data_IF_055168049276
#
_entry.id   IF_055168049276
#
_cell.length_a   1.000
_cell.length_b   1.000
_cell.length_c   1.000
_cell.angle_alpha   90.00
_cell.angle_beta   90.00
_cell.angle_gamma   90.00
#
_symmetry.space_group_name_H-M   'P 1'
#
loop_
_entity.id
_entity.type
_entity.pdbx_description
1 polymer ?
#
# COMPACT_ATOMS: atom_id res chain seq x y z
N UNK A 1 36.53 7.49 -14.67
CA UNK A 1 35.26 7.38 -13.44
C UNK A 1 36.18 7.64 -12.08
N UNK A 2 35.14 9.25 -11.75
CA UNK A 2 36.38 9.52 -10.07
C UNK A 2 35.81 8.74 -8.86
N UNK A 3 36.44 8.09 -8.18
CA UNK A 3 36.17 7.73 -6.85
C UNK A 3 34.50 7.86 -5.91
N UNK A 4 34.22 9.37 -6.26
CA UNK A 4 33.27 9.39 -5.63
C UNK A 4 31.62 9.34 -6.77
N UNK A 5 31.71 9.25 -8.27
CA UNK A 5 30.82 8.55 -8.94
C UNK A 5 30.71 7.00 -8.48
N UNK A 6 31.79 6.37 -8.23
CA UNK A 6 31.94 5.07 -7.76
C UNK A 6 30.77 4.63 -6.60
N UNK A 7 31.28 5.37 -5.03
CA UNK A 7 30.01 5.68 -4.06
C UNK A 7 28.87 5.60 -4.44
N UNK A 8 28.42 7.15 -4.80
CA UNK A 8 27.11 7.35 -5.53
C UNK A 8 26.14 6.52 -6.00
N UNK A 9 26.80 5.91 -6.84
CA UNK A 9 27.00 4.44 -7.87
C UNK A 9 26.44 3.51 -7.23
N UNK A 10 27.32 2.85 -6.05
CA UNK A 10 27.02 2.12 -5.16
C UNK A 10 26.13 2.45 -4.37
N UNK A 11 25.85 3.48 -3.87
CA UNK A 11 24.47 3.42 -2.63
C UNK A 11 23.54 3.74 -3.16
N UNK A 12 22.99 4.36 -4.90
CA UNK A 12 22.04 3.50 -5.46
C UNK A 12 21.45 2.39 -5.50
N UNK A 13 22.65 1.59 -6.04
CA UNK A 13 21.99 -0.12 -6.34
C UNK A 13 22.06 -0.53 -4.73
N UNK A 14 22.68 -0.29 -4.02
CA UNK A 14 22.36 -0.62 -2.36
C UNK A 14 20.76 -0.01 -2.24
N UNK A 15 20.11 1.14 -2.36
CA UNK A 15 18.76 1.47 -1.83
C UNK A 15 17.97 0.81 -3.15
N UNK A 16 18.05 0.56 -4.81
CA UNK A 16 17.78 0.15 -5.26
C UNK A 16 17.33 -1.66 -5.26
N UNK A 17 18.45 -2.24 -4.82
CA UNK A 17 18.36 -3.84 -4.19
C UNK A 17 17.40 -4.01 -2.69
N UNK A 18 17.61 -3.19 -1.90
CA UNK A 18 16.58 -3.11 -0.14
C UNK A 18 15.30 -2.73 -1.18
N UNK A 19 14.68 -1.97 -1.85
CA UNK A 19 13.40 -1.73 -2.53
C UNK A 19 12.90 -2.79 -3.30
N UNK A 20 13.71 -3.07 -4.40
CA UNK A 20 13.64 -4.41 -5.03
C UNK A 20 13.57 -5.73 -4.11
N UNK A 21 13.97 -5.77 -3.19
CA UNK A 21 13.77 -7.34 -2.04
C UNK A 21 12.52 -6.97 -1.92
N UNK A 22 11.79 -5.91 -1.34
CA UNK A 22 10.59 -5.86 -0.82
C UNK A 22 9.46 -5.90 -2.06
N UNK A 23 9.67 -5.38 -3.57
CA UNK A 23 9.08 -5.49 -4.53
C UNK A 23 8.61 -6.71 -5.05
N UNK A 24 9.29 -7.67 -4.55
CA UNK A 24 9.45 -9.56 -5.27
C UNK A 24 8.69 -10.04 -4.36
N UNK A 25 7.72 -9.35 -3.09
CA UNK A 25 6.87 -10.21 -2.35
C UNK A 25 5.78 -9.41 -3.02
N UNK A 26 5.40 -9.04 -3.83
CA UNK A 26 4.13 -7.43 -4.59
C UNK A 26 3.87 -9.10 -6.40
N UNK A 27 2.78 -9.10 -6.50
CA UNK A 27 2.44 -10.03 -7.64
C UNK A 27 3.16 -9.34 -8.97
N UNK A 28 3.76 -9.86 -9.77
CA UNK A 28 4.41 -8.87 -11.04
C UNK A 28 3.66 -9.26 -12.44
N UNK A 29 3.60 -8.23 -12.99
CA UNK A 29 2.74 -8.76 -14.74
C UNK A 29 3.43 -10.23 -15.06
N UNK A 30 4.19 -10.65 -15.06
CA UNK A 30 4.25 -11.90 -15.60
C UNK A 30 3.91 -12.87 -14.58
N UNK A 31 3.62 -13.34 -13.63
CA UNK A 31 3.16 -13.80 -12.34
C UNK A 31 1.56 -13.78 -12.45
N UNK A 32 0.83 -12.78 -12.41
CA UNK A 32 -0.82 -12.67 -12.53
C UNK A 32 -1.29 -13.84 -12.84
N UNK A 33 -0.99 -14.83 -13.77
CA UNK A 33 -2.06 -15.75 -14.63
C UNK A 33 -2.00 -17.09 -13.27
N UNK A 34 -0.62 -17.13 -12.47
CA UNK A 34 -1.05 -18.38 -11.27
C UNK A 34 -2.14 -18.18 -10.46
N UNK A 35 -2.33 -17.09 -10.40
CA UNK A 35 -3.29 -16.81 -9.50
C UNK A 35 -5.15 -16.53 -10.19
N UNK A 36 -5.78 -17.93 -9.88
CA UNK A 36 -7.36 -18.33 -10.35
C UNK A 36 -8.23 -16.88 -10.42
N UNK A 37 -7.90 -15.84 -9.21
CA UNK A 37 -8.57 -15.22 -9.32
C UNK A 37 -8.33 -13.79 -10.06
N UNK A 38 -7.29 -13.66 -10.08
CA UNK A 38 -6.61 -12.81 -11.21
C UNK A 38 -6.31 -12.94 -12.28
N UNK A 39 -7.03 -14.43 -13.08
CA UNK A 39 -6.89 -14.93 -14.05
C UNK A 39 -7.77 -14.46 -15.13
N UNK A 40 -9.45 -13.95 -14.38
CA UNK A 40 -10.43 -13.80 -14.59
C UNK A 40 -10.08 -12.23 -14.65
N UNK A 41 -9.55 -11.92 -14.58
CA UNK A 41 -9.24 -9.84 -14.64
C UNK A 41 -7.86 -9.70 -15.08
N UNK A 42 -6.49 -10.76 -15.81
CA UNK A 42 -5.72 -10.76 -16.61
C UNK A 42 -5.57 -9.72 -17.51
N UNK A 43 -6.58 -10.41 -18.14
CA UNK A 43 -6.60 -9.38 -19.62
C UNK A 43 -7.06 -8.21 -19.37
N UNK A 44 -7.90 -7.48 -18.45
CA UNK A 44 -8.36 -6.30 -18.27
C UNK A 44 -6.96 -5.47 -17.38
N UNK A 45 -6.18 -6.06 -16.75
CA UNK A 45 -5.02 -5.90 -15.82
C UNK A 45 -3.92 -5.44 -17.02
N UNK A 46 -3.67 -5.92 -18.32
CA UNK A 46 -2.65 -6.23 -18.92
C UNK A 46 -2.71 -5.10 -19.81
N UNK A 47 -3.74 -4.36 -20.30
CA UNK A 47 -3.66 -3.18 -21.01
C UNK A 47 -3.89 -1.97 -20.22
N UNK A 48 -3.84 -1.62 -19.16
CA UNK A 48 -3.93 -0.63 -18.68
C UNK A 48 -2.28 -0.30 -17.98
N UNK A 49 -2.00 0.70 -18.33
CA UNK A 49 -0.42 1.18 -18.24
C UNK A 49 -0.22 1.69 -16.84
N UNK A 50 -1.26 2.21 -15.81
CA UNK A 50 -1.35 3.15 -15.28
C UNK A 50 -2.01 1.87 -13.52
N UNK A 51 -2.12 0.70 -13.85
CA UNK A 51 -2.41 -0.26 -12.65
C UNK A 51 -0.34 -0.45 -12.40
N UNK A 52 -0.04 -1.15 -13.22
CA UNK A 52 1.83 -0.67 -12.73
C UNK A 52 2.24 0.25 -12.75
N UNK A 53 1.89 1.55 -12.95
CA UNK A 53 2.92 2.80 -12.82
C UNK A 53 2.89 3.14 -11.23
N UNK A 54 4.09 2.70 -10.87
CA UNK A 54 4.42 3.40 -9.39
C UNK A 54 4.72 5.68 -8.91
N UNK A 55 4.16 5.90 -10.16
CA UNK A 55 3.75 7.68 -10.34
C UNK A 55 3.12 7.43 -9.12
N UNK A 56 3.62 9.16 -8.04
CA UNK A 56 2.66 9.11 -6.81
C UNK A 56 1.13 9.40 -7.68
N UNK A 57 0.64 9.95 -8.53
CA UNK A 57 -0.62 9.96 -9.35
C UNK A 57 -1.20 8.47 -9.15
N UNK A 58 -0.71 7.66 -9.26
CA UNK A 58 -1.37 6.00 -9.25
C UNK A 58 -1.33 5.09 -7.88
N UNK A 59 -0.24 5.91 -7.05
CA UNK A 59 0.78 4.90 -5.98
C UNK A 59 -0.25 5.57 -4.71
N UNK A 60 -0.37 6.86 -4.81
CA UNK A 60 -1.20 7.26 -3.42
C UNK A 60 -2.62 6.78 -3.27
N UNK A 61 -3.78 7.35 -4.32
CA UNK A 61 -4.86 6.24 -4.30
C UNK A 61 -4.45 4.67 -3.86
N UNK A 62 -4.06 3.74 -4.26
CA UNK A 62 -3.37 2.65 -3.60
C UNK A 62 -3.32 2.72 -2.84
N UNK A 63 -1.62 3.13 -2.40
CA UNK A 63 -1.72 3.18 -0.58
C UNK A 63 -3.05 3.91 0.38
N UNK A 64 -3.84 4.36 0.01
CA UNK A 64 -5.21 5.11 0.63
C UNK A 64 -6.23 4.12 0.59
N UNK A 65 -6.83 3.63 -0.57
CA UNK A 65 -7.78 2.65 -0.78
C UNK A 65 -7.33 1.59 0.37
N UNK A 66 -5.87 1.09 -0.10
CA UNK A 66 -5.68 0.14 0.32
C UNK A 66 -5.83 -0.02 1.80
N UNK A 67 -4.97 0.58 2.44
CA UNK A 67 -5.56 0.96 4.00
C UNK A 67 -6.34 0.56 4.63
N UNK A 68 -7.71 1.33 3.97
CA UNK A 68 -9.71 0.73 4.25
C UNK A 68 -9.76 -0.08 4.09
N UNK A 69 -9.34 -0.73 2.83
CA UNK A 69 -9.63 -2.35 2.61
C UNK A 69 -9.23 -3.51 3.14
N UNK A 70 -7.99 -3.51 3.70
CA UNK A 70 -7.03 -4.30 4.19
C UNK A 70 -8.49 -4.38 6.00
N UNK A 71 -8.47 -3.53 6.53
CA UNK A 71 -8.74 -2.99 8.11
C UNK A 71 -10.53 -3.57 7.78
N UNK A 72 -10.91 -3.56 6.71
CA UNK A 72 -12.42 -3.74 6.84
C UNK A 72 -12.65 -5.41 7.05
N UNK A 73 -13.58 -5.91 7.83
CA UNK A 73 -14.08 -7.20 8.54
C UNK A 73 -14.62 -8.07 6.87
N UNK A 74 -13.27 -7.83 5.72
CA UNK A 74 -13.96 -8.48 4.26
C UNK A 74 -13.20 -9.78 4.26
N UNK A 75 -12.24 -10.57 4.94
CA UNK A 75 -11.40 -11.52 4.50
C UNK A 75 -12.11 -12.62 3.84
N UNK A 76 -11.01 -12.81 2.59
CA UNK A 76 -11.41 -13.83 1.62
C UNK A 76 -11.68 -12.90 -0.02
N UNK A 77 -12.20 -11.65 0.65
CA UNK A 77 -13.41 -11.32 -1.15
C UNK A 77 -12.31 -9.52 -1.41
N UNK A 78 -11.46 -9.18 0.08
CA UNK A 78 -10.54 -8.26 -0.47
C UNK A 78 -9.46 -8.17 -1.28
N UNK A 79 -9.37 -9.61 -2.65
CA UNK A 79 -8.29 -9.40 -3.69
C UNK A 79 -9.41 -8.73 -4.66
N UNK A 80 -10.63 -9.78 -4.97
CA UNK A 80 -11.15 -9.04 -5.96
C UNK A 80 -12.02 -7.58 -5.69
N UNK A 81 -11.94 -7.21 -4.61
CA UNK A 81 -12.57 -6.09 -4.28
C UNK A 81 -11.22 -4.71 -4.62
N UNK A 82 -10.07 -5.41 -3.91
CA UNK A 82 -9.10 -4.40 -4.51
C UNK A 82 -8.86 -4.39 -5.98
N UNK A 83 -8.86 -5.33 -6.72
CA UNK A 83 -8.90 -5.32 -8.29
C UNK A 83 -9.73 -4.26 -8.59
N UNK A 84 -11.11 -4.33 -8.01
CA UNK A 84 -12.05 -3.44 -9.13
C UNK A 84 -11.68 -2.46 -8.48
N UNK A 85 -11.39 -1.79 -7.36
CA UNK A 85 -10.57 -0.23 -6.39
C UNK A 85 -9.72 -0.25 -7.34
N UNK A 86 -8.47 -0.68 -7.57
CA UNK A 86 -7.80 -0.31 -8.87
C UNK A 86 -7.96 0.12 -10.05
N UNK A 87 -9.40 -0.57 -10.81
CA UNK A 87 -9.80 0.17 -11.91
C UNK A 87 -10.50 1.25 -11.59
N UNK A 88 -11.49 1.46 -10.79
CA UNK A 88 -12.10 2.55 -10.33
C UNK A 88 -10.96 4.00 -10.03
N UNK A 89 -10.12 3.45 -8.91
CA UNK A 89 -9.47 4.75 -8.57
C UNK A 89 -8.07 5.08 -9.44
N UNK A 90 -7.93 4.11 -10.26
CA UNK A 90 -6.61 4.51 -11.34
C UNK A 90 -5.56 3.76 -10.96
N UNK A 91 -5.69 3.12 -9.50
CA UNK A 91 -4.54 3.35 -8.54
C UNK A 91 -3.30 2.24 -9.28
N UNK A 92 -2.16 1.97 -8.59
CA UNK A 92 -1.66 1.17 -8.93
C UNK A 92 -2.01 -0.57 -8.08
N UNK A 93 -2.19 -1.84 -8.84
CA UNK A 93 -2.86 -2.68 -8.68
C UNK A 93 -1.52 -3.45 -7.65
N UNK A 94 -0.35 -3.92 -8.34
CA UNK A 94 0.29 -4.11 -7.29
C UNK A 94 0.68 -4.04 -5.57
N UNK A 95 0.47 -2.33 -5.34
CA UNK A 95 0.37 -1.69 -4.36
C UNK A 95 -0.96 -2.08 -3.36
N UNK A 96 -1.73 -2.04 -3.86
CA UNK A 96 -2.99 -2.32 -3.71
C UNK A 96 -3.13 -3.89 -2.94
N UNK A 97 -2.97 -4.96 -4.15
CA UNK A 97 -3.03 -6.12 -3.92
C UNK A 97 -2.21 -6.77 -2.73
N UNK A 98 -0.76 -6.11 -2.78
CA UNK A 98 -0.07 -5.88 -1.91
C UNK A 98 -0.62 -5.53 -0.18
N UNK A 99 -1.09 -4.31 0.02
CA UNK A 99 -1.45 -4.41 1.13
C UNK A 99 -2.60 -5.58 2.01
N UNK A 100 -3.04 -6.04 0.83
CA UNK A 100 -4.51 -6.80 1.60
C UNK A 100 -3.58 -8.34 1.98
N UNK A 101 -2.16 -8.42 1.39
CA UNK A 101 -1.18 -9.30 2.81
C UNK A 101 -1.05 -9.22 4.05
N UNK A 102 -1.20 -7.56 4.26
CA UNK A 102 -1.27 -7.48 6.02
C UNK A 102 -2.28 -8.19 6.63
N UNK A 103 -3.25 -8.49 6.09
CA UNK A 103 -4.86 -8.84 6.88
C UNK A 103 -4.79 -10.40 6.51
N UNK A 104 -3.99 -11.33 7.23
CA UNK A 104 -3.46 -12.58 7.50
C UNK A 104 -4.52 -13.38 8.77
N UNK A 105 -4.95 -14.49 8.66
CA UNK A 105 -5.30 -15.21 9.55
C UNK A 105 -4.97 -14.64 11.30
N UNK A 106 -4.05 -15.07 11.28
CA UNK A 106 -2.82 -14.51 13.11
C UNK A 106 -3.12 -12.50 12.84
N UNK A 107 -3.22 -11.97 12.05
CA UNK A 107 -3.19 -10.52 11.89
C UNK A 107 -4.89 -9.89 12.44
N UNK A 108 -5.91 -10.93 11.41
CA UNK A 108 -6.65 -10.08 11.28
C UNK A 108 -8.29 -10.02 12.83
N UNK A 109 -7.72 -11.13 13.72
CA UNK A 109 -8.44 -10.76 14.85
C UNK A 109 -8.11 -9.71 15.47
N UNK A 110 -6.38 -9.52 15.90
CA UNK A 110 -6.10 -7.66 16.66
C UNK A 110 -6.68 -6.60 15.83
N UNK A 111 -6.66 -7.02 14.43
CA UNK A 111 -7.42 -5.70 13.96
C UNK A 111 -8.76 -5.72 14.03
N UNK A 112 -9.59 -7.07 14.03
CA UNK A 112 -10.91 -6.49 14.25
C UNK A 112 -11.46 -6.47 15.69
N UNK A 113 -10.34 -6.71 16.66
CA UNK A 113 -10.46 -6.03 18.11
C UNK A 113 -10.29 -4.75 18.23
N UNK A 114 -9.38 -4.30 17.58
CA UNK A 114 -9.22 -2.87 17.30
C UNK A 114 -9.99 -2.11 16.90
N UNK A 115 -10.62 -2.22 15.53
CA UNK A 115 -11.92 -2.16 14.61
C UNK A 115 -12.70 -1.83 15.59
N UNK A 116 -12.93 -2.87 15.95
CA UNK A 116 -14.46 -2.71 16.89
C UNK A 116 -14.68 -1.90 18.09
N UNK A 117 -13.27 -1.56 18.77
CA UNK A 117 -13.36 -0.94 20.35
C UNK A 117 -12.80 0.98 19.20
N UNK A 118 -12.63 0.92 18.36
CA UNK A 118 -13.08 2.04 17.66
C UNK A 118 -14.44 2.53 17.35
N UNK A 119 -14.68 1.82 16.37
CA UNK A 119 -15.99 1.93 16.57
C UNK A 119 -17.16 2.12 17.42
N UNK A 120 -16.96 1.02 18.00
CA UNK A 120 -17.70 1.18 19.71
C UNK A 120 -17.91 2.68 20.37
N UNK A 121 -16.38 2.68 20.53
CA UNK A 121 -15.87 4.55 21.15
C UNK A 121 -16.31 5.28 20.54
N UNK A 122 -16.75 5.09 19.18
CA UNK A 122 -17.05 6.58 18.48
C UNK A 122 -18.56 6.62 18.48
N UNK A 123 -19.39 5.33 18.58
CA UNK A 123 -21.04 5.19 18.49
C UNK A 123 -21.05 5.96 19.93
N UNK A 124 -20.30 6.10 21.15
CA UNK A 124 -20.60 5.54 22.25
C UNK A 124 -20.71 7.50 22.52
N UNK A 125 -19.66 7.89 21.55
CA UNK A 125 -19.40 9.77 21.76
C UNK A 125 -20.40 10.00 21.04
N UNK A 126 -21.46 9.38 20.41
CA UNK A 126 -22.93 9.83 19.69
C UNK A 126 -23.78 9.50 20.24
N UNK A 127 -23.21 9.25 21.31
CA UNK A 127 -24.94 8.77 22.39
C UNK A 127 -25.31 7.38 22.06
N UNK A 128 -24.69 6.28 21.31
CA UNK A 128 -25.13 5.04 21.21
C UNK A 128 -24.48 4.43 22.19
N UNK A 129 -25.31 3.20 23.41
CA UNK A 129 -24.81 2.35 23.87
C UNK A 129 -24.33 1.57 23.47
N UNK A 130 -23.40 0.72 22.78
CA UNK A 130 -23.17 -0.88 22.58
C UNK A 130 -22.12 -1.80 23.03
N UNK A 131 -22.61 -2.50 23.58
CA UNK A 131 -21.92 -3.89 24.26
C UNK A 131 -20.42 -4.07 24.08
N UNK A 132 -19.80 -4.78 24.77
CA UNK A 132 -18.32 -4.88 24.85
C UNK A 132 -18.06 -5.88 23.69
N UNK A 133 -17.49 -6.40 22.92
CA UNK A 133 -16.98 -7.61 22.51
C UNK A 133 -16.19 -8.31 23.31
N UNK A 134 -16.50 -9.17 23.57
CA UNK A 134 -16.11 -10.14 24.58
C UNK A 134 -14.95 -11.40 23.55
N UNK A 135 -14.31 -12.06 24.46
CA UNK A 135 -13.18 -12.81 23.94
C UNK A 135 -14.01 -14.07 23.47
N UNK A 136 -14.62 -14.51 23.88
CA UNK A 136 -15.89 -15.37 23.90
C UNK A 136 -16.51 -15.81 22.61
N UNK A 137 -17.48 -14.21 22.60
CA UNK A 137 -18.02 -13.92 21.22
C UNK A 137 -17.14 -13.98 19.94
N UNK A 138 -15.57 -13.68 19.80
CA UNK A 138 -14.50 -13.26 18.62
C UNK A 138 -14.24 -14.60 18.19
N UNK A 139 -14.30 -16.04 19.71
CA UNK A 139 -14.07 -16.71 19.09
C UNK A 139 -15.44 -17.52 18.57
N UNK A 140 -16.62 -17.39 19.13
CA UNK A 140 -17.84 -17.73 18.60
C UNK A 140 -18.30 -17.16 17.24
N UNK A 141 -17.47 -16.48 16.55
CA UNK A 141 -17.86 -15.77 15.51
C UNK A 141 -17.52 -16.35 14.45
N UNK A 142 -15.30 -16.18 15.13
CA UNK A 142 -14.52 -17.27 14.23
C UNK A 142 -14.84 -19.08 14.09
N UNK A 143 -15.29 -19.21 14.97
CA UNK A 143 -16.11 -20.91 14.88
C UNK A 143 -17.40 -21.00 13.67
N UNK A 144 -18.21 -19.93 13.87
CA UNK A 144 -19.01 -19.59 12.59
C UNK A 144 -18.61 -19.43 11.33
N UNK A 145 -17.64 -18.26 11.58
CA UNK A 145 -16.95 -18.08 10.00
C UNK A 145 -16.60 -19.34 9.10
N UNK A 146 -16.05 -20.37 9.73
CA UNK A 146 -14.82 -21.58 9.74
C UNK A 146 -16.50 -22.84 9.15
N UNK A 147 -17.43 -22.99 10.18
CA UNK A 147 -18.61 -23.65 10.19
C UNK A 147 -19.21 -24.06 9.18
N UNK A 148 -19.52 -22.28 8.86
CA UNK A 148 -20.77 -22.03 7.69
C UNK A 148 -22.24 -22.09 8.51
N UNK A 149 -22.15 -22.05 9.84
CA UNK A 149 -23.41 -21.68 10.66
C UNK A 149 -24.09 -20.24 10.99
N UNK A 150 -24.19 -19.75 9.82
CA UNK A 150 -24.70 -18.04 9.91
C UNK A 150 -26.00 -17.84 10.32
N UNK A 151 -27.32 -18.79 10.33
CA UNK A 151 -28.25 -18.13 10.59
C UNK A 151 -28.29 -18.23 11.97
N UNK A 152 -27.98 -18.47 12.65
CA UNK A 152 -28.94 -18.23 14.00
C UNK A 152 -28.29 -17.18 14.81
N UNK A 153 -27.35 -16.41 14.39
CA UNK A 153 -26.52 -14.90 14.42
C UNK A 153 -26.55 -13.81 13.81
N UNK A 154 -27.63 -14.10 12.61
CA UNK A 154 -26.83 -13.07 11.59
C UNK A 154 -27.28 -11.40 11.76
N UNK A 155 -28.33 -11.15 13.07
CA UNK A 155 -28.55 -9.83 14.02
C UNK A 155 -27.41 -9.56 14.24
N UNK A 156 -26.54 -10.13 15.40
CA UNK A 156 -25.65 -9.50 16.13
C UNK A 156 -24.18 -9.84 15.27
N UNK A 157 -24.27 -10.86 14.39
CA UNK A 157 -22.98 -10.82 13.28
C UNK A 157 -23.38 -9.75 12.20
N UNK A 158 -24.02 -8.71 11.82
CA UNK A 158 -24.39 -7.83 11.10
C UNK A 158 -23.81 -6.18 12.00
N UNK A 159 -24.66 -6.33 13.46
CA UNK A 159 -24.56 -5.42 14.38
C UNK A 159 -22.66 -4.85 14.43
N UNK A 160 -22.13 -6.44 14.89
CA UNK A 160 -20.74 -6.63 15.02
C UNK A 160 -20.01 -5.91 14.09
N UNK A 161 -20.29 -6.60 12.62
CA UNK A 161 -19.95 -6.24 11.32
C UNK A 161 -19.98 -4.82 10.86
N UNK A 162 -21.05 -4.07 11.32
CA UNK A 162 -20.91 -2.37 10.79
C UNK A 162 -20.21 -1.68 12.03
N UNK A 163 -20.95 -2.05 13.27
CA UNK A 163 -19.62 -1.26 14.04
C UNK A 163 -17.93 -1.20 13.43
N UNK A 164 -17.19 -2.69 13.73
CA UNK A 164 -16.21 -2.82 13.30
C UNK A 164 -15.81 -2.44 11.81
N UNK A 165 -16.92 -2.34 10.79
CA UNK A 165 -16.40 -1.44 9.59
C UNK A 165 -16.08 0.05 9.87
N UNK A 166 -17.11 0.23 10.90
CA UNK A 166 -17.13 1.83 10.85
C UNK A 166 -15.71 2.01 11.62
N UNK A 167 -15.59 1.59 12.37
CA UNK A 167 -13.87 1.48 13.11
C UNK A 167 -13.03 1.23 12.32
N UNK A 168 -13.23 0.29 11.46
CA UNK A 168 -12.19 -0.12 10.02
C UNK A 168 -11.91 1.18 8.63
N UNK A 169 -13.13 2.32 9.02
CA UNK A 169 -12.89 3.32 7.82
C UNK A 169 -12.30 4.80 8.67
N UNK A 170 -12.72 4.52 10.15
CA UNK A 170 -11.88 5.61 10.90
C UNK A 170 -10.69 4.89 11.13
N UNK A 171 -9.91 4.23 11.19
CA UNK A 171 -8.67 3.67 11.58
C UNK A 171 -8.25 3.46 10.02
N UNK A 172 -8.57 3.47 9.04
CA UNK A 172 -8.25 2.84 7.94
C UNK A 172 -8.01 4.50 7.11
N UNK A 173 -8.67 5.54 7.20
CA UNK A 173 -8.91 6.57 6.56
C UNK A 173 -7.39 7.31 7.09
N UNK A 174 -7.15 6.83 8.93
CA UNK A 174 -6.10 8.16 9.59
C UNK A 174 -5.02 7.28 9.02
N UNK A 175 -4.73 5.62 8.85
CA UNK A 175 -3.65 5.28 8.53
C UNK A 175 -3.31 5.47 7.00
N UNK A 176 -4.29 5.50 6.06
CA UNK A 176 -4.30 5.38 5.25
C UNK A 176 -3.75 7.37 4.59
N UNK A 177 -4.08 8.13 5.27
CA UNK A 177 -3.47 9.89 5.12
C UNK A 177 -2.50 9.84 5.54
N UNK A 178 -1.74 9.20 6.61
CA UNK A 178 -0.20 9.51 7.04
C UNK A 178 0.73 8.30 5.91
N UNK A 179 0.06 7.01 5.32
CA UNK A 179 0.52 6.51 4.37
C UNK A 179 1.06 7.27 3.45
N UNK A 180 0.04 7.63 2.68
CA UNK A 180 -0.12 8.05 1.62
C UNK A 180 1.03 9.54 1.39
N UNK A 181 0.41 10.48 2.42
CA UNK A 181 1.59 11.93 2.82
C UNK A 181 2.77 11.43 2.62
N UNK A 182 3.20 10.56 3.47
CA UNK A 182 4.54 9.61 3.86
C UNK A 182 5.77 9.54 2.54
N UNK A 183 4.48 8.28 1.56
CA UNK A 183 4.75 8.18 0.15
C UNK A 183 4.96 9.24 -0.39
N UNK A 184 4.35 10.24 -0.75
CA UNK A 184 4.08 11.40 -1.55
C UNK A 184 5.62 12.30 -0.65
N UNK A 185 6.17 12.21 0.25
CA UNK A 185 7.15 13.31 0.41
C UNK A 185 8.32 12.35 0.40
N UNK A 186 8.14 11.35 0.42
CA UNK A 186 9.68 10.69 -0.25
C UNK A 186 9.82 10.61 -1.61
N UNK A 187 8.58 10.45 -2.21
CA UNK A 187 8.86 10.35 -4.13
C UNK A 187 9.18 11.83 -3.87
N UNK A 188 8.62 12.49 -3.70
CA UNK A 188 9.50 14.17 -4.38
C UNK A 188 10.64 14.07 -3.69
N UNK A 189 11.46 14.13 -2.61
CA UNK A 189 12.11 14.13 -1.87
C UNK A 189 13.34 13.50 -2.76
N UNK A 190 12.76 11.95 -3.68
CA UNK A 190 13.33 11.02 -4.33
C UNK A 190 13.92 11.60 -5.75
N UNK A 191 12.80 12.52 -6.18
CA UNK A 191 13.22 12.91 -7.54
C UNK A 191 13.68 14.37 -7.34
N UNK A 192 13.92 14.89 -6.61
CA UNK A 192 14.85 16.22 -6.44
C UNK A 192 16.19 15.60 -6.20
N UNK A 193 16.64 14.80 -5.64
CA UNK A 193 17.37 13.89 -5.12
C UNK A 193 18.56 13.69 -6.83
N UNK A 194 17.23 12.87 -7.56
CA UNK A 194 17.71 12.19 -8.62
C UNK A 194 18.16 13.32 -9.70
N UNK A 195 17.39 14.57 -9.64
CA UNK A 195 17.80 15.63 -10.40
C UNK A 195 18.54 16.72 -10.14
N UNK A 196 19.15 16.66 -8.85
CA UNK A 196 20.44 17.18 -8.63
C UNK A 196 21.54 16.70 -9.35
N UNK A 197 21.51 15.00 -9.11
CA UNK A 197 22.50 14.49 -9.35
C UNK A 197 22.82 14.27 -10.85
N UNK A 198 21.54 13.90 -11.70
CA UNK A 198 21.87 14.34 -13.13
C UNK A 198 22.51 15.84 -13.06
N UNK A 199 21.55 16.69 -12.65
CA UNK A 199 22.45 18.25 -12.89
C UNK A 199 24.32 18.31 -12.79
N UNK A 200 24.02 17.55 -11.84
CA UNK A 200 25.95 17.35 -11.25
C UNK A 200 26.68 16.63 -12.67
N UNK A 201 26.44 15.09 -12.76
CA UNK A 201 26.80 14.89 -13.98
C UNK A 201 26.85 15.54 -15.41
N UNK A 202 25.73 16.23 -15.30
CA UNK A 202 25.53 17.03 -17.18
C UNK A 202 26.72 18.49 -16.65
N UNK A 203 26.86 19.03 -15.63
CA UNK A 203 28.04 19.98 -15.54
C UNK A 203 29.43 19.81 -15.53
N UNK A 204 29.13 18.08 -14.63
CA UNK A 204 30.84 18.23 -15.09
C UNK A 204 30.98 17.45 -16.73
N UNK A 205 30.40 16.66 -17.34
CA UNK A 205 30.54 16.25 -18.19
C UNK A 205 30.64 17.73 -19.35
N UNK A 206 29.92 18.75 -18.94
CA UNK A 206 30.40 20.00 -20.03
C UNK A 206 31.25 20.59 -19.87
N UNK A 207 32.19 20.96 -18.11
CA UNK A 207 33.59 20.88 -18.02
C UNK A 207 34.79 19.82 -18.68
N UNK A 208 34.74 19.03 -18.85
CA UNK A 208 35.27 17.99 -19.09
C UNK A 208 35.60 17.84 -20.85
N UNK A 209 34.36 18.20 -21.51
CA UNK A 209 34.11 19.12 -23.28
C UNK A 209 35.24 20.16 -23.42
N UNK A 210 34.94 21.31 -22.47
CA UNK A 210 35.80 22.80 -22.44
C UNK A 210 36.50 22.78 -21.31
N UNK A 211 37.50 22.05 -21.55
CA UNK A 211 38.85 22.23 -20.61
C UNK A 211 38.98 23.86 -20.68
N UNK A 212 39.63 24.28 -19.60
CA UNK A 212 39.65 25.84 -19.69
C UNK A 212 40.89 26.39 -20.59
N UNK A 213 40.70 27.59 -21.72
CA UNK A 213 41.67 28.11 -22.10
C UNK A 213 42.32 28.32 -21.22
N UNK A 214 43.65 28.16 -21.65
CA UNK A 214 44.80 27.86 -20.66
C UNK A 214 45.03 29.20 -20.40
N UNK A 215 45.44 29.10 -19.05
CA UNK A 215 46.47 30.24 -18.40
C UNK A 215 47.62 30.51 -19.14
N UNK A 216 47.46 30.58 -20.48
CA UNK A 216 49.24 30.95 -20.53
C UNK A 216 49.03 32.91 -20.39
N UNK A 217 50.05 33.21 -19.88
CA UNK A 217 50.38 34.32 -19.35
C UNK A 217 51.20 34.06 -17.92
N UNK A 218 51.92 34.05 -17.68
CA UNK A 218 53.34 35.21 -17.96
C UNK A 218 54.61 34.23 -17.03
N UNK A 219 55.67 34.30 -18.12
CA UNK A 219 57.15 34.81 -17.42
C UNK A 219 57.57 33.75 -16.35
#
# INVERSE_FOLDING_TARGET
MTSEEHELRQARIKRIRRVKRWLRLLPRRSNIHRYPILRLFAESARRRIYLWSFRTENAAPAIYAGCILTLLPLYGIQIPLAFLLALLLRANLPILAGLQVVSNPITVLPIWYAAYQIGRNFLSVIGFETSPLSRGEVRIMLENFTSGEWGTHLDRLMTVFGITSLGSIIMGTFIGLIATYTYRTVAIRTTASYARLVKIINDRKTRKKTPPVGTSADA
#
